data_IF_956164052667
#
_entry.id   IF_956164052667
#
_cell.length_a   1.000
_cell.length_b   1.000
_cell.length_c   1.000
_cell.angle_alpha   90.00
_cell.angle_beta   90.00
_cell.angle_gamma   90.00
#
_symmetry.space_group_name_H-M   'P 1'
#
loop_
_entity.id
_entity.type
_entity.pdbx_description
1 polymer ?
#
# COMPACT_ATOMS: atom_id res chain seq x y z
N UNK A 1 -10.13 -10.82 -22.48
CA UNK A 1 -10.87 -11.32 -21.06
C UNK A 1 -12.45 -11.85 -21.06
N UNK A 2 -12.90 -12.46 -20.55
CA UNK A 2 -14.50 -12.31 -20.59
C UNK A 2 -14.93 -12.42 -19.43
N UNK A 3 -16.41 -11.62 -18.67
CA UNK A 3 -16.75 -11.37 -17.60
C UNK A 3 -18.02 -11.70 -17.35
N UNK A 4 -18.95 -12.09 -16.21
CA UNK A 4 -20.11 -12.21 -15.81
C UNK A 4 -20.17 -12.32 -14.86
N UNK A 5 -21.79 -12.17 -13.89
CA UNK A 5 -22.07 -12.27 -12.85
C UNK A 5 -21.08 -12.16 -11.65
N UNK A 6 -20.29 -11.41 -11.59
CA UNK A 6 -19.37 -10.64 -10.76
C UNK A 6 -17.75 -11.39 -10.95
N UNK A 7 -17.95 -12.04 -12.04
CA UNK A 7 -16.60 -13.01 -12.36
C UNK A 7 -15.92 -12.29 -13.64
N UNK A 8 -14.47 -12.18 -13.41
CA UNK A 8 -13.82 -12.15 -14.64
C UNK A 8 -12.72 -13.03 -14.86
N UNK A 9 -12.42 -13.32 -15.96
CA UNK A 9 -11.35 -14.25 -16.74
C UNK A 9 -10.70 -13.31 -17.83
N UNK A 10 -9.35 -12.98 -17.53
CA UNK A 10 -8.19 -12.80 -18.24
C UNK A 10 -7.55 -13.82 -18.68
N UNK A 11 -7.25 -13.84 -19.87
CA UNK A 11 -5.53 -15.03 -20.29
C UNK A 11 -5.02 -13.67 -21.22
N UNK A 12 -3.69 -13.29 -21.38
CA UNK A 12 -2.72 -12.54 -21.62
C UNK A 12 -1.56 -13.41 -21.12
N UNK A 13 -0.47 -13.62 -21.70
CA UNK A 13 0.57 -14.13 -21.38
C UNK A 13 1.61 -13.24 -21.06
N UNK A 14 2.11 -13.74 -19.53
CA UNK A 14 2.90 -13.31 -19.06
C UNK A 14 2.66 -11.48 -18.76
N UNK A 15 1.83 -10.72 -18.59
CA UNK A 15 1.03 -9.91 -18.89
C UNK A 15 -0.06 -9.47 -17.58
N UNK A 16 -0.31 -10.14 -16.83
CA UNK A 16 -1.40 -9.94 -15.75
C UNK A 16 -0.17 -10.18 -14.47
N UNK A 17 -0.32 -9.18 -13.37
CA UNK A 17 0.27 -9.03 -12.24
C UNK A 17 -0.26 -9.94 -11.47
N UNK A 18 1.47 -10.68 -10.82
CA UNK A 18 1.21 -11.37 -9.55
C UNK A 18 0.95 -10.86 -8.76
N UNK A 19 -0.62 -11.66 -7.61
CA UNK A 19 -0.95 -10.66 -6.59
C UNK A 19 0.25 -10.18 -5.19
N UNK A 20 1.28 -10.77 -4.94
CA UNK A 20 2.46 -10.29 -4.46
C UNK A 20 2.89 -9.31 -4.95
N UNK A 21 3.85 -9.28 -5.83
CA UNK A 21 4.85 -8.68 -6.49
C UNK A 21 4.69 -8.25 -8.26
N UNK A 22 4.28 -7.44 -8.30
CA UNK A 22 3.46 -6.61 -9.28
C UNK A 22 5.32 -7.03 -10.91
N UNK A 23 6.64 -6.77 -10.15
CA UNK A 23 7.48 -7.44 -10.61
C UNK A 23 7.40 -8.85 -12.06
N UNK A 24 6.47 -9.19 -11.36
CA UNK A 24 6.05 -10.71 -11.83
C UNK A 24 4.67 -10.39 -12.50
N UNK A 25 4.77 -11.80 -13.74
CA UNK A 25 3.52 -11.57 -14.42
C UNK A 25 2.88 -13.22 -14.67
N UNK A 26 1.99 -13.27 -14.89
CA UNK A 26 1.73 -15.02 -15.04
C UNK A 26 0.31 -14.73 -16.68
N UNK A 27 -0.32 -15.34 -16.75
CA UNK A 27 -1.00 -15.83 -18.05
C UNK A 27 -2.41 -15.76 -17.99
N UNK A 28 -3.38 -15.98 -16.68
CA UNK A 28 -4.42 -16.20 -16.59
C UNK A 28 -4.78 -15.47 -15.18
N UNK A 29 -5.58 -14.44 -15.33
CA UNK A 29 -6.15 -13.36 -14.36
C UNK A 29 -7.55 -14.37 -13.73
N UNK A 30 -8.04 -14.18 -12.80
CA UNK A 30 -9.28 -14.75 -12.13
C UNK A 30 -9.50 -13.44 -11.71
N UNK A 31 -10.70 -12.86 -11.31
CA UNK A 31 -11.26 -11.68 -10.62
C UNK A 31 -12.63 -11.91 -10.40
N UNK A 32 -13.20 -11.85 -8.67
CA UNK A 32 -14.47 -12.17 -8.83
C UNK A 32 -15.04 -11.28 -7.30
N UNK A 33 -15.71 -10.66 -7.63
CA UNK A 33 -16.81 -10.07 -6.24
C UNK A 33 -17.53 -11.24 -5.65
N UNK A 34 -17.28 -11.44 -4.17
CA UNK A 34 -18.19 -12.27 -3.71
C UNK A 34 -19.04 -12.01 -2.29
N UNK A 35 -20.36 -11.42 -1.68
CA UNK A 35 -20.64 -11.15 -0.70
C UNK A 35 -19.72 -9.95 -0.22
N UNK A 36 -19.17 -8.64 -1.05
CA UNK A 36 -18.54 -7.50 -0.54
C UNK A 36 -17.12 -7.89 -0.70
N UNK A 37 -16.37 -9.17 -0.66
CA UNK A 37 -15.17 -9.37 -0.97
C UNK A 37 -14.89 -9.49 -2.09
N UNK A 38 -13.61 -8.57 -2.49
CA UNK A 38 -12.81 -8.83 -3.59
C UNK A 38 -11.58 -9.82 -3.87
N UNK A 39 -11.99 -11.23 -4.51
CA UNK A 39 -11.03 -12.16 -4.86
C UNK A 39 -10.41 -11.73 -5.91
N UNK A 40 -8.81 -12.77 -6.06
CA UNK A 40 -8.11 -12.87 -7.12
C UNK A 40 -7.41 -13.51 -7.39
N UNK A 41 -7.13 -14.40 -8.33
CA UNK A 41 -5.94 -15.34 -8.57
C UNK A 41 -5.19 -15.65 -9.94
N UNK A 42 -3.77 -15.41 -10.21
CA UNK A 42 -2.71 -14.76 -10.76
C UNK A 42 -2.81 -16.42 -11.10
N UNK A 43 -2.36 -17.33 -12.08
CA UNK A 43 -1.37 -17.92 -12.69
C UNK A 43 -0.62 -17.97 -13.82
N UNK A 44 0.64 -18.36 -13.75
CA UNK A 44 1.29 -18.38 -14.24
C UNK A 44 1.66 -20.21 -14.75
N UNK A 45 1.43 -20.34 -15.99
CA UNK A 45 1.41 -21.36 -16.61
C UNK A 45 2.68 -21.75 -17.52
N UNK A 46 3.59 -20.43 -17.65
CA UNK A 46 5.13 -20.89 -18.75
C UNK A 46 6.30 -19.66 -17.99
N UNK A 47 6.21 -20.11 -16.84
CA UNK A 47 7.40 -19.33 -15.77
C UNK A 47 8.72 -19.42 -16.66
N UNK A 48 9.44 -18.16 -16.37
CA UNK A 48 10.92 -18.15 -17.10
C UNK A 48 11.85 -18.62 -16.40
N UNK A 49 11.50 -19.38 -14.79
CA UNK A 49 12.06 -20.21 -13.98
C UNK A 49 11.14 -21.16 -13.20
N UNK A 50 11.83 -22.00 -13.14
CA UNK A 50 10.90 -23.20 -11.89
C UNK A 50 9.82 -23.79 -12.52
N UNK A 51 8.83 -23.97 -11.40
CA UNK A 51 7.43 -24.61 -12.46
C UNK A 51 5.86 -23.84 -12.39
N UNK A 52 5.29 -24.27 -12.65
CA UNK A 52 3.98 -23.09 -12.90
C UNK A 52 3.50 -22.30 -11.56
N UNK A 53 2.95 -21.24 -11.41
CA UNK A 53 2.84 -20.42 -9.96
C UNK A 53 1.69 -20.04 -10.14
N UNK A 54 1.55 -19.68 -8.97
CA UNK A 54 0.06 -18.85 -8.45
C UNK A 54 0.30 -18.30 -7.75
N UNK A 55 -0.51 -16.93 -7.47
CA UNK A 55 -0.51 -16.22 -6.76
C UNK A 55 -2.13 -15.97 -6.41
N UNK A 56 -2.37 -15.23 -5.51
CA UNK A 56 -3.69 -14.68 -4.80
C UNK A 56 -4.35 -13.77 -4.30
N UNK A 57 -5.31 -12.90 -3.89
CA UNK A 57 -5.51 -11.91 -3.03
C UNK A 57 -7.39 -11.96 -3.10
N UNK A 58 -7.08 -11.26 -1.38
CA UNK A 58 -8.60 -11.49 -0.75
C UNK A 58 -8.81 -10.31 0.03
N UNK A 59 -9.77 -9.37 -0.14
CA UNK A 59 -9.97 -7.91 0.29
C UNK A 59 -10.85 -7.76 0.41
N UNK A 60 -11.66 -7.34 1.69
CA UNK A 60 -13.08 -6.41 1.86
C UNK A 60 -12.98 -5.54 2.94
N UNK A 61 -14.12 -5.70 3.73
CA UNK A 61 -14.40 -4.76 4.99
C UNK A 61 -15.52 -5.44 5.13
N UNK A 62 -15.51 -5.02 6.80
CA UNK A 62 -16.68 -5.80 7.78
C UNK A 62 -16.80 -4.60 8.52
N UNK A 63 -18.04 -3.74 9.03
CA UNK A 63 -18.57 -2.63 9.78
C UNK A 63 -17.46 -1.60 9.63
N UNK A 64 -16.40 -1.24 10.80
CA UNK A 64 -15.44 -0.66 10.70
C UNK A 64 -13.82 -1.21 10.44
N UNK A 65 -14.09 -2.71 10.75
CA UNK A 65 -12.90 -3.40 9.88
C UNK A 65 -12.52 -3.63 8.46
N UNK A 66 -11.38 -3.08 7.80
CA UNK A 66 -10.46 -3.60 6.55
C UNK A 66 -9.78 -4.54 6.98
N UNK A 67 -9.77 -5.44 5.58
CA UNK A 67 -9.01 -6.60 5.70
C UNK A 67 -8.03 -6.84 3.98
N UNK A 68 -6.94 -7.20 4.25
CA UNK A 68 -6.35 -7.61 3.00
C UNK A 68 -5.38 -8.88 3.32
N UNK A 69 -5.54 -9.50 2.01
CA UNK A 69 -4.52 -10.81 1.95
C UNK A 69 -4.11 -11.04 0.73
N UNK A 70 -2.57 -10.72 0.60
CA UNK A 70 -1.90 -11.50 -0.88
C UNK A 70 -1.03 -12.67 -0.54
N UNK A 71 -0.66 -13.00 -1.32
CA UNK A 71 0.15 -14.04 -1.74
C UNK A 71 1.14 -14.70 -3.06
N UNK A 72 2.06 -15.57 -2.78
CA UNK A 72 2.16 -16.23 -4.41
C UNK A 72 2.96 -17.47 -3.57
N UNK A 73 2.91 -18.54 -4.67
CA UNK A 73 3.82 -19.68 -4.18
C UNK A 73 5.32 -19.43 -5.09
N UNK A 74 5.53 -18.42 -5.86
CA UNK A 74 6.59 -18.14 -6.60
C UNK A 74 7.18 -16.87 -7.20
N UNK A 75 7.50 -16.26 -5.35
CA UNK A 75 8.06 -15.09 -5.46
C UNK A 75 9.86 -14.94 -5.80
N UNK A 76 10.15 -14.05 -6.61
CA UNK A 76 11.76 -13.25 -7.11
C UNK A 76 12.81 -14.81 -6.78
N UNK A 77 12.78 -15.68 -5.78
CA UNK A 77 13.69 -16.70 -5.84
C UNK A 77 13.13 -17.99 -5.89
N UNK A 78 11.80 -18.01 -6.68
CA UNK A 78 11.21 -19.55 -6.79
C UNK A 78 10.69 -19.52 -5.12
N UNK A 79 10.18 -18.92 -4.26
CA UNK A 79 9.39 -18.96 -3.02
C UNK A 79 8.52 -18.47 -2.80
N UNK A 80 7.62 -19.18 -2.00
CA UNK A 80 6.21 -18.14 -1.15
C UNK A 80 6.73 -16.91 -0.35
N UNK A 81 5.29 -16.31 -1.12
CA UNK A 81 5.51 -14.59 -0.07
C UNK A 81 4.26 -14.53 0.39
N UNK A 82 3.88 -13.92 1.02
CA UNK A 82 2.71 -13.69 1.43
C UNK A 82 2.65 -12.37 2.36
N UNK A 83 1.34 -11.33 2.31
CA UNK A 83 1.38 -9.95 3.21
C UNK A 83 -0.47 -10.14 3.68
N UNK A 84 -0.71 -9.96 4.99
CA UNK A 84 -2.16 -9.62 5.40
C UNK A 84 -2.09 -8.26 6.31
N UNK A 85 -2.93 -7.68 5.91
CA UNK A 85 -3.07 -6.29 6.41
C UNK A 85 -4.80 -6.38 6.98
N UNK A 86 -5.05 -6.06 8.11
CA UNK A 86 -5.93 -6.11 9.03
C UNK A 86 -5.99 -4.58 9.53
N UNK A 87 -7.15 -3.33 9.04
CA UNK A 87 -7.42 -1.99 10.37
C UNK A 87 -8.42 -1.99 10.98
N UNK A 88 -8.60 -1.05 11.83
CA UNK A 88 -9.80 -1.19 12.56
C UNK A 88 -10.46 0.66 12.67
N UNK A 89 -11.15 0.88 12.00
CA UNK A 89 -11.40 2.33 12.45
C UNK A 89 -12.17 2.80 13.96
N UNK A 90 -11.52 3.27 14.88
CA UNK A 90 -12.73 3.66 16.39
C UNK A 90 -12.50 5.16 16.29
N UNK A 91 -13.98 5.51 14.83
CA UNK A 91 -14.54 6.33 15.11
C UNK A 91 -13.24 7.89 14.63
N UNK A 92 -12.55 7.82 13.75
CA UNK A 92 -11.60 8.89 13.23
C UNK A 92 -10.04 8.02 13.68
N UNK A 93 -9.94 7.59 14.62
CA UNK A 93 -8.65 6.76 14.73
C UNK A 93 -8.41 5.46 14.41
N UNK A 94 -7.16 5.39 13.24
CA UNK A 94 -7.21 3.80 12.94
C UNK A 94 -6.38 3.22 13.58
N UNK A 95 -6.06 1.65 13.64
CA UNK A 95 -5.52 1.13 14.42
C UNK A 95 -5.14 -0.09 13.44
N UNK A 96 -4.05 -0.06 12.71
CA UNK A 96 -3.70 -0.88 12.04
C UNK A 96 -2.43 -1.96 12.23
N UNK A 97 -2.80 -3.42 11.87
CA UNK A 97 -1.82 -4.55 11.79
C UNK A 97 -1.34 -5.40 9.82
N UNK A 98 -0.24 -5.21 10.33
CA UNK A 98 0.51 -5.75 9.06
C UNK A 98 0.83 -6.93 9.27
N UNK A 99 1.61 -7.93 8.20
CA UNK A 99 2.65 -9.20 8.47
C UNK A 99 2.89 -9.94 7.04
N UNK A 100 4.24 -9.15 6.68
CA UNK A 100 4.71 -9.48 5.46
C UNK A 100 5.79 -10.43 5.47
N UNK A 101 5.54 -11.28 4.81
CA UNK A 101 6.68 -12.96 4.45
C UNK A 101 7.31 -12.72 3.27
N UNK A 102 8.60 -11.82 2.86
CA UNK A 102 8.37 -11.66 1.45
C UNK A 102 9.48 -13.06 1.70
N UNK A 103 9.53 -14.00 0.96
CA UNK A 103 10.76 -15.46 0.56
C UNK A 103 11.01 -16.36 1.27
N UNK A 104 12.02 -16.45 1.96
CA UNK A 104 12.73 -17.62 2.88
C UNK A 104 12.47 -16.60 4.02
N UNK A 105 12.68 -15.57 4.15
CA UNK A 105 12.38 -14.55 5.45
C UNK A 105 11.81 -14.89 6.39
N UNK A 106 11.67 -14.14 7.80
CA UNK A 106 11.01 -14.11 8.77
C UNK A 106 9.66 -13.42 8.15
N UNK A 107 8.59 -13.11 8.80
CA UNK A 107 7.62 -12.24 8.55
C UNK A 107 7.91 -11.49 9.59
N UNK A 108 7.53 -10.07 8.88
CA UNK A 108 7.62 -8.66 9.38
C UNK A 108 6.67 -8.23 9.86
N UNK A 109 6.34 -8.06 11.73
CA UNK A 109 4.82 -8.00 11.67
C UNK A 109 4.57 -6.07 12.19
N UNK A 110 4.45 -5.35 11.37
CA UNK A 110 4.17 -4.17 11.01
C UNK A 110 2.69 -4.09 12.56
N UNK A 111 3.27 -2.82 13.37
CA UNK A 111 1.59 -1.80 14.24
C UNK A 111 1.59 -1.07 13.97
N UNK A 112 0.65 -0.14 13.15
CA UNK A 112 0.76 1.57 13.18
C UNK A 112 -0.60 1.68 13.75
N UNK A 113 -0.91 3.26 14.66
CA UNK A 113 -1.81 3.75 14.94
C UNK A 113 -1.51 5.05 14.18
N UNK A 114 -2.90 5.71 13.62
CA UNK A 114 -3.21 6.99 13.23
C UNK A 114 -4.47 7.62 14.07
N UNK A 115 -4.33 9.10 14.41
CA UNK A 115 -5.04 9.45 15.38
C UNK A 115 -4.89 11.00 15.40
N UNK A 116 -6.39 11.13 14.95
CA UNK A 116 -6.53 12.99 14.42
C UNK A 116 -6.99 13.51 15.67
N UNK A 117 -6.00 14.72 15.71
CA UNK A 117 -5.84 15.97 16.76
C UNK A 117 -6.14 17.20 16.56
N UNK A 118 -7.66 17.23 15.79
CA UNK A 118 -8.28 18.18 15.14
C UNK A 118 -7.96 18.95 14.23
N UNK A 119 -7.38 19.74 13.80
CA UNK A 119 -6.47 19.90 12.51
C UNK A 119 -5.53 18.83 12.02
N UNK A 120 -5.02 18.25 13.19
CA UNK A 120 -3.57 18.24 12.90
C UNK A 120 -4.12 16.32 12.75
N UNK A 121 -3.24 15.01 12.16
CA UNK A 121 -3.52 14.06 12.40
C UNK A 121 -1.85 13.52 12.72
N UNK A 122 -1.92 12.56 13.92
CA UNK A 122 -0.41 11.97 13.96
C UNK A 122 -0.36 10.24 13.63
N UNK A 123 0.55 10.31 13.05
CA UNK A 123 0.52 8.16 12.70
C UNK A 123 2.11 7.93 13.04
N UNK A 124 2.07 6.89 13.94
CA UNK A 124 3.09 5.86 14.38
C UNK A 124 3.02 4.72 13.80
N UNK A 125 4.19 3.96 13.53
CA UNK A 125 4.52 2.41 13.26
C UNK A 125 5.44 1.86 14.09
N UNK A 126 5.49 0.58 13.61
CA UNK A 126 6.36 -0.19 14.49
C UNK A 126 6.83 -1.62 14.37
N UNK A 127 7.92 -2.58 13.72
CA UNK A 127 7.66 -3.81 13.51
C UNK A 127 8.55 -4.34 14.29
N UNK A 128 8.69 -5.71 14.09
CA UNK A 128 9.44 -6.51 14.69
C UNK A 128 11.18 -6.67 14.19
N UNK A 129 11.12 -6.01 13.03
CA UNK A 129 12.06 -5.82 12.92
C UNK A 129 13.04 -4.56 13.23
N UNK A 130 12.91 -3.73 14.21
CA UNK A 130 13.18 -2.79 14.82
C UNK A 130 13.27 -1.63 13.94
N UNK A 131 12.05 -1.29 13.17
CA UNK A 131 12.26 0.08 12.22
C UNK A 131 11.01 0.73 12.91
N UNK A 132 10.97 2.00 12.95
CA UNK A 132 9.53 2.64 13.32
C UNK A 132 9.50 4.00 12.31
N UNK A 133 8.23 4.46 12.07
CA UNK A 133 7.79 5.92 11.54
C UNK A 133 7.41 6.42 12.52
N UNK A 134 7.83 7.86 12.14
CA UNK A 134 6.22 8.54 13.08
C UNK A 134 6.23 9.96 12.03
N UNK A 135 4.83 10.20 11.61
CA UNK A 135 4.32 11.71 11.25
C UNK A 135 3.22 12.39 11.79
N UNK A 136 3.38 13.46 10.98
CA UNK A 136 2.20 14.41 11.66
C UNK A 136 1.94 15.45 10.47
N UNK A 137 0.53 15.43 10.14
CA UNK A 137 0.51 16.22 9.42
C UNK A 137 -0.87 17.53 9.80
N UNK A 138 -0.81 18.58 9.11
CA UNK A 138 -1.94 19.92 9.44
C UNK A 138 -2.37 20.06 8.66
N UNK A 139 -4.01 20.19 8.55
CA UNK A 139 -4.57 21.02 7.57
C UNK A 139 -5.53 21.89 8.09
N UNK A 140 -5.24 23.29 7.36
CA UNK A 140 -6.43 23.94 7.88
C UNK A 140 -6.44 25.38 7.35
N UNK A 141 -8.04 25.56 6.32
CA UNK A 141 -8.22 26.59 5.15
C UNK A 141 -7.45 25.91 3.64
N UNK A 142 -6.82 26.73 3.42
CA UNK A 142 -5.79 26.22 2.16
C UNK A 142 -4.53 26.03 2.25
N UNK A 143 -4.47 26.23 3.99
CA UNK A 143 -2.99 25.58 4.67
C UNK A 143 -2.62 24.10 4.95
N UNK A 144 -2.27 23.04 4.00
CA UNK A 144 -1.36 22.16 4.54
C UNK A 144 -0.06 21.79 4.77
N UNK A 145 0.31 20.61 5.68
CA UNK A 145 1.96 20.80 6.13
C UNK A 145 2.18 19.25 6.75
N UNK A 146 3.22 18.78 6.49
CA UNK A 146 3.48 17.34 7.02
C UNK A 146 4.79 17.28 7.25
N UNK A 147 4.78 16.57 8.16
CA UNK A 147 6.14 15.94 8.74
C UNK A 147 6.49 14.76 8.77
N UNK A 148 7.22 13.94 8.81
CA UNK A 148 8.06 12.49 9.18
C UNK A 148 9.27 12.23 9.22
N UNK A 149 9.27 10.98 9.97
CA UNK A 149 10.61 10.74 10.37
C UNK A 149 10.56 9.29 10.98
N UNK A 150 11.67 8.52 10.84
CA UNK A 150 12.45 7.03 11.08
C UNK A 150 13.84 6.69 12.02
N UNK A 151 13.67 5.61 12.27
CA UNK A 151 14.82 5.00 12.94
C UNK A 151 15.99 5.69 12.91
N UNK A 152 16.27 6.16 11.56
CA UNK A 152 17.21 6.74 11.01
C UNK A 152 17.51 8.00 11.07
N UNK A 153 16.63 8.72 11.94
CA UNK A 153 16.47 10.20 12.10
C UNK A 153 16.68 11.17 10.47
N UNK A 154 16.51 10.23 9.42
CA UNK A 154 15.84 10.66 8.42
C UNK A 154 14.46 11.65 8.84
N UNK A 155 14.42 12.94 7.65
CA UNK A 155 12.99 13.27 7.64
C UNK A 155 12.58 14.19 6.61
N UNK A 156 11.45 13.65 6.27
CA UNK A 156 10.81 15.07 4.73
C UNK A 156 9.80 15.99 5.89
N UNK A 157 9.40 17.07 5.17
CA UNK A 157 8.78 17.77 5.38
C UNK A 157 7.57 17.98 3.86
N UNK A 158 6.82 19.01 3.75
CA UNK A 158 6.00 19.51 2.91
C UNK A 158 4.91 19.96 3.12
N UNK A 159 5.01 21.64 2.92
CA UNK A 159 4.10 22.44 3.00
C UNK A 159 3.49 22.96 1.23
N UNK A 160 1.93 22.96 1.66
CA UNK A 160 1.23 23.56 0.60
C UNK A 160 0.24 24.39 0.67
N UNK A 161 -0.09 25.46 -0.25
CA UNK A 161 -0.96 26.96 0.22
C UNK A 161 -1.75 27.05 -1.45
N UNK A 162 -3.30 26.35 -1.06
CA UNK A 162 -3.83 26.39 -2.54
C UNK A 162 -4.01 28.05 -2.71
N UNK A 163 -3.66 28.47 -3.83
CA UNK A 163 -3.66 30.02 -4.02
C UNK A 163 -5.66 29.92 -4.77
N UNK A 164 -5.73 29.22 -4.82
CA UNK A 164 -7.75 28.89 -5.63
C UNK A 164 -7.52 29.26 -7.21
N UNK A 165 -8.83 28.96 -8.08
CA UNK A 165 -8.44 29.14 -9.33
C UNK A 165 -7.40 27.99 -9.95
N UNK A 166 -7.14 26.93 -9.30
CA UNK A 166 -6.02 25.50 -9.45
C UNK A 166 -4.74 25.69 -9.38
N UNK A 167 -4.68 26.90 -8.63
CA UNK A 167 -2.98 26.81 -8.48
C UNK A 167 -2.71 27.10 -6.75
N UNK A 168 -1.56 25.86 -6.94
CA UNK A 168 -0.99 25.55 -5.00
C UNK A 168 0.67 26.13 -5.16
N UNK A 169 0.81 26.64 -4.48
CA UNK A 169 2.29 26.63 -3.96
C UNK A 169 2.62 25.60 -2.67
N UNK A 170 3.96 25.41 -2.96
CA UNK A 170 4.57 24.31 -2.28
C UNK A 170 5.81 24.54 -1.64
N UNK A 171 6.61 24.21 -0.71
CA UNK A 171 7.74 23.94 -0.52
C UNK A 171 8.01 22.31 0.15
N UNK A 172 9.20 21.76 -0.60
CA UNK A 172 9.40 20.56 0.46
C UNK A 172 10.85 20.06 0.89
N UNK A 173 11.39 19.92 1.62
CA UNK A 173 12.46 19.40 1.75
C UNK A 173 12.55 17.94 2.77
N UNK A 174 13.54 17.49 2.71
CA UNK A 174 14.35 15.56 2.78
C UNK A 174 15.69 15.77 3.09
N UNK A 175 16.16 14.52 4.45
CA UNK A 175 17.28 14.93 4.86
C UNK A 175 18.28 13.80 3.54
N UNK A 176 17.25 12.58 3.57
CA UNK A 176 17.85 11.58 2.72
C UNK A 176 18.28 11.64 1.26
N UNK A 177 18.24 12.88 0.76
CA UNK A 177 18.88 13.29 -0.36
C UNK A 177 19.34 14.83 -0.13
N UNK A 178 19.42 15.69 1.23
CA UNK A 178 19.80 17.10 1.47
C UNK A 178 19.30 17.42 0.28
N UNK A 179 17.86 17.32 -0.42
CA UNK A 179 17.02 18.18 -1.37
C UNK A 179 15.94 19.13 -0.53
N UNK A 180 16.06 20.33 -1.00
CA UNK A 180 14.52 21.55 -1.15
C UNK A 180 14.21 21.94 -2.17
N UNK A 181 13.06 21.89 -2.24
CA UNK A 181 12.80 23.20 -3.28
C UNK A 181 11.32 23.75 -3.06
N UNK A 182 11.15 24.71 -3.67
CA UNK A 182 10.06 25.86 -3.31
C UNK A 182 9.41 25.82 -4.64
N UNK A 183 7.94 26.13 -5.67
CA UNK A 183 7.43 26.14 -6.37
C UNK A 183 5.60 26.48 -6.64
N UNK A 184 5.36 26.40 -7.67
CA UNK A 184 3.75 26.35 -8.43
C UNK A 184 3.25 25.39 -8.47
N UNK A 185 2.62 24.74 -8.59
CA UNK A 185 1.68 23.82 -9.11
C UNK A 185 0.54 24.37 -9.95
N UNK A 186 0.28 23.66 -11.04
CA UNK A 186 -0.98 24.61 -11.65
C UNK A 186 -2.15 23.16 -12.10
N UNK A 187 -3.34 23.22 -11.71
CA UNK A 187 -4.16 22.15 -12.35
C UNK A 187 -5.29 22.58 -13.39
N UNK A 188 -5.42 22.29 -14.63
CA UNK A 188 -6.05 22.32 -15.69
C UNK A 188 -7.29 21.62 -16.08
#
# INVERSE_FOLDING_TARGET
TISGGGLSLTVDNQAIDDRYDDSQNGDIGVEMNFAGNDIGITLDTDPKTGEAGMSYSLSGAAGAVSYGLKGTDSNDNDKSAFEYKVSYDMSGMTIAFDSDKEDDADAINTFAITAPLGPMSVTVSADDNEDWNASVSYSVGALSFSYATDEESAWETHATYSLGGGATAYVAATEASEFSVAGVEFSF
#
